data_IF_872379154415
#
_entry.id   IF_872379154415
#
_cell.length_a   1.000
_cell.length_b   1.000
_cell.length_c   1.000
_cell.angle_alpha   90.00
_cell.angle_beta   90.00
_cell.angle_gamma   90.00
#
_symmetry.space_group_name_H-M   'P 1'
#
loop_
_entity.id
_entity.type
_entity.pdbx_description
1 polymer ?
#
# COMPACT_ATOMS: atom_id res chain seq x y z
N UNK A 1 -1.86 -6.46 3.67
CA UNK A 1 -0.97 -6.27 3.28
C UNK A 1 0.72 -7.11 4.29
N UNK A 2 1.89 -8.02 3.42
CA UNK A 2 2.01 -8.92 3.68
C UNK A 2 3.47 -7.93 4.49
N UNK A 3 4.42 -8.59 5.71
CA UNK A 3 4.92 -7.45 6.23
C UNK A 3 6.24 -7.68 5.50
N UNK A 4 7.08 -6.82 4.99
CA UNK A 4 8.46 -6.70 4.58
C UNK A 4 9.21 -5.96 5.39
N UNK A 5 9.75 -6.74 6.25
CA UNK A 5 10.95 -5.62 7.45
C UNK A 5 12.00 -5.30 6.66
N UNK A 6 12.88 -5.37 5.39
CA UNK A 6 13.56 -4.72 5.05
C UNK A 6 12.96 -3.26 4.50
N UNK A 7 11.47 -3.17 4.34
CA UNK A 7 11.37 -1.31 4.18
C UNK A 7 10.15 -1.02 5.36
N UNK A 8 9.26 -1.86 5.97
CA UNK A 8 8.66 -1.13 7.21
C UNK A 8 8.48 -2.35 8.50
N UNK A 9 7.62 -1.45 9.88
CA UNK A 9 7.80 -2.12 10.36
C UNK A 9 5.96 -1.77 10.95
N UNK A 10 5.21 -2.97 11.20
CA UNK A 10 3.84 -2.25 11.53
C UNK A 10 2.83 -2.25 10.35
N UNK A 11 2.88 -2.19 9.09
CA UNK A 11 1.86 -2.12 7.87
C UNK A 11 0.36 -2.71 8.36
N UNK A 12 -0.66 -1.99 8.12
CA UNK A 12 -1.80 -2.49 8.52
C UNK A 12 -2.71 -1.10 8.71
N UNK A 13 -4.25 -1.63 9.02
CA UNK A 13 -4.95 -0.89 8.69
C UNK A 13 -5.36 0.04 7.19
N UNK A 14 -5.85 -0.79 6.88
CA UNK A 14 -5.68 -0.51 5.26
C UNK A 14 -7.29 0.04 4.73
N UNK A 15 -7.29 0.62 3.71
CA UNK A 15 -8.12 0.85 2.30
C UNK A 15 -8.43 0.38 1.08
N UNK A 16 -9.03 0.12 0.33
CA UNK A 16 -8.42 -0.12 -1.03
C UNK A 16 -9.67 0.86 -1.91
N UNK A 17 -8.97 1.62 -2.90
CA UNK A 17 -9.46 2.85 -3.99
C UNK A 17 -9.53 1.62 -5.18
N UNK A 18 -10.47 1.82 -6.19
CA UNK A 18 -10.86 1.75 -7.63
C UNK A 18 -10.77 3.44 -7.91
N UNK A 19 -9.78 3.32 -9.16
CA UNK A 19 -10.54 4.08 -9.99
C UNK A 19 -11.48 4.24 -11.18
N UNK A 20 -13.15 4.71 -10.99
CA UNK A 20 -13.78 4.73 -11.68
C UNK A 20 -13.80 4.17 -12.99
N UNK A 21 -14.34 3.25 -13.41
CA UNK A 21 -14.41 2.82 -15.00
C UNK A 21 -13.06 2.36 -15.48
N UNK A 22 -12.16 1.97 -14.64
CA UNK A 22 -10.40 1.38 -14.88
C UNK A 22 -10.60 0.17 -13.75
N UNK A 23 -9.52 -0.41 -13.96
CA UNK A 23 -9.23 -1.47 -13.45
C UNK A 23 -7.66 -1.68 -12.71
N UNK A 24 -7.87 -0.30 -12.14
CA UNK A 24 -6.72 -0.03 -10.99
C UNK A 24 -6.98 0.41 -9.83
N UNK A 25 -6.28 -0.57 -9.28
CA UNK A 25 -6.19 -0.36 -7.38
C UNK A 25 -5.21 -0.02 -6.67
N UNK A 26 -6.05 0.56 -6.28
CA UNK A 26 -4.78 1.02 -4.87
C UNK A 26 -5.15 0.75 -3.09
N UNK A 27 -4.23 0.42 -2.49
CA UNK A 27 -4.20 0.01 -1.33
C UNK A 27 -3.40 1.29 -0.45
N UNK A 28 -4.15 1.78 0.47
CA UNK A 28 -3.96 3.07 1.45
C UNK A 28 -3.88 2.23 2.90
N UNK A 29 -2.80 2.33 3.54
CA UNK A 29 -2.45 1.90 4.80
C UNK A 29 -1.20 2.53 5.49
N UNK A 30 -0.88 2.75 7.13
CA UNK A 30 -0.56 3.05 7.40
C UNK A 30 1.31 1.70 7.71
N UNK A 31 2.15 2.63 8.02
CA UNK A 31 3.55 1.62 8.35
C UNK A 31 4.48 2.89 9.17
N UNK A 32 5.19 1.98 9.91
CA UNK A 32 6.09 2.98 10.48
C UNK A 32 7.62 2.91 10.13
N UNK A 33 8.52 3.70 9.74
CA UNK A 33 9.19 3.50 9.22
C UNK A 33 10.41 2.86 10.06
N UNK A 34 11.54 2.40 9.37
CA UNK A 34 12.48 1.39 9.90
C UNK A 34 13.41 1.95 11.30
N UNK A 35 13.59 3.02 11.57
CA UNK A 35 14.74 3.78 12.05
C UNK A 35 13.49 4.23 13.71
N UNK A 36 12.14 3.71 13.22
CA UNK A 36 11.27 4.62 14.66
C UNK A 36 10.64 2.94 15.38
N UNK A 37 10.62 3.25 16.41
CA UNK A 37 10.46 2.11 17.59
C UNK A 37 9.26 2.47 17.93
N UNK A 38 8.56 3.79 18.05
CA UNK A 38 7.39 4.17 18.83
C UNK A 38 6.28 3.46 18.11
N UNK A 39 5.38 3.07 18.96
CA UNK A 39 3.85 2.53 17.95
C UNK A 39 2.85 3.79 17.89
N UNK A 40 2.97 5.14 17.75
CA UNK A 40 2.65 6.24 17.60
C UNK A 40 3.11 7.09 16.05
N UNK A 41 4.34 6.40 15.71
CA UNK A 41 5.28 7.04 14.89
C UNK A 41 4.67 6.08 13.25
N UNK A 42 3.69 6.31 12.57
CA UNK A 42 2.33 5.96 11.82
C UNK A 42 2.78 6.97 10.43
N UNK A 43 3.01 6.43 9.30
CA UNK A 43 2.92 7.46 7.72
C UNK A 43 2.01 6.30 7.26
N UNK A 44 1.22 7.76 6.79
CA UNK A 44 0.09 7.20 5.20
C UNK A 44 1.14 6.53 4.46
N UNK A 45 0.69 5.71 3.91
CA UNK A 45 1.47 5.14 2.18
C UNK A 45 0.33 4.39 1.55
N UNK A 46 0.44 4.79 0.37
CA UNK A 46 -0.07 3.83 -0.82
C UNK A 46 0.75 3.28 -1.91
N UNK A 47 0.29 2.07 -2.20
CA UNK A 47 0.55 0.99 -3.53
C UNK A 47 -0.05 0.93 -4.26
N UNK A 48 0.20 0.22 -5.26
CA UNK A 48 -0.81 -0.57 -6.39
C UNK A 48 -1.28 -1.37 -6.17
N UNK A 49 -2.72 -2.05 -6.18
CA UNK A 49 -2.96 -3.16 -5.93
C UNK A 49 -3.48 -4.28 -7.51
N UNK A 50 -3.13 -5.52 -7.27
CA UNK A 50 -3.20 -6.11 -8.42
C UNK A 50 -3.74 -7.36 -8.08
N UNK A 51 -4.57 -7.68 -9.46
CA UNK A 51 -5.27 -9.11 -8.62
C UNK A 51 -4.65 -10.51 -10.02
N UNK A 52 -4.65 -11.55 -9.47
CA UNK A 52 -3.92 -12.73 -10.27
C UNK A 52 -5.39 -13.03 -11.17
N UNK A 53 -5.06 -13.94 -12.01
CA UNK A 53 -6.28 -14.33 -12.99
C UNK A 53 -6.94 -14.81 -12.39
N UNK A 54 -6.67 -15.94 -11.45
CA UNK A 54 -7.90 -16.44 -10.59
C UNK A 54 -8.91 -15.62 -9.79
N UNK A 55 -9.06 -14.20 -9.48
CA UNK A 55 -9.54 -13.23 -9.05
C UNK A 55 -8.77 -13.16 -7.64
N UNK A 56 -8.10 -13.88 -7.24
CA UNK A 56 -7.34 -13.32 -6.20
C UNK A 56 -6.03 -12.47 -6.14
N UNK A 57 -5.69 -11.59 -4.79
CA UNK A 57 -4.98 -10.25 -4.76
C UNK A 57 -3.49 -11.00 -4.50
N UNK A 58 -2.53 -10.10 -5.36
CA UNK A 58 -1.03 -10.77 -5.55
C UNK A 58 -0.76 -9.70 -4.31
N UNK A 59 0.01 -9.93 -3.34
CA UNK A 59 0.84 -9.62 -2.50
C UNK A 59 1.01 -7.97 -2.97
N UNK A 60 0.99 -7.34 -1.85
CA UNK A 60 0.99 -5.41 -1.83
C UNK A 60 2.87 -5.90 -2.14
N UNK A 61 3.66 -5.07 -3.18
CA UNK A 61 4.91 -4.56 -2.81
C UNK A 61 4.56 -3.05 -1.82
N UNK A 62 5.28 -2.97 -0.67
CA UNK A 62 6.13 -2.66 0.04
C UNK A 62 7.04 -1.29 -0.87
N UNK A 63 6.84 -0.13 -1.15
CA UNK A 63 8.04 1.09 -1.75
C UNK A 63 8.44 2.35 -0.92
N UNK A 64 9.45 2.60 -0.97
CA UNK A 64 9.62 3.58 -0.01
C UNK A 64 9.08 5.30 -1.12
N UNK A 65 8.76 4.85 -2.96
CA UNK A 65 8.52 5.95 -3.40
C UNK A 65 6.84 5.91 -3.57
N UNK A 66 6.14 4.77 -3.33
CA UNK A 66 4.83 5.08 -4.14
C UNK A 66 4.69 4.68 -5.19
N UNK A 67 2.85 5.67 -5.26
CA UNK A 67 2.52 5.54 -6.77
C UNK A 67 3.09 6.55 -7.49
N UNK A 68 2.99 7.02 -9.08
CA UNK A 68 3.09 8.05 -9.16
C UNK A 68 2.00 8.96 -9.35
N UNK A 69 1.82 10.53 -9.30
CA UNK A 69 0.86 11.17 -9.73
C UNK A 69 -0.22 10.52 -10.61
N UNK A 70 -1.52 10.12 -10.62
CA UNK A 70 -2.25 10.22 -11.46
C UNK A 70 -3.82 11.48 -11.48
N UNK A 71 -3.59 12.33 -12.84
CA UNK A 71 -4.76 13.42 -12.60
C UNK A 71 -5.82 12.44 -13.28
N UNK A 72 -7.14 12.61 -12.61
CA UNK A 72 -8.13 12.07 -12.86
C UNK A 72 -9.21 13.07 -14.37
N UNK A 73 -9.66 12.65 -15.25
CA UNK A 73 -10.52 13.47 -16.23
C UNK A 73 -11.83 14.11 -15.47
#
# INVERSE_FOLDING_TARGET
>A
IESDLNVARGSGHHSVMNIPGTDEWYVVYHRRPLTETHGNHRCTCIEKMEFNPDGTIKPVKLTFEGVPARTLP
#
